data_IF_448139328474
#
_entry.id   IF_448139328474
#
_cell.length_a   1.000
_cell.length_b   1.000
_cell.length_c   1.000
_cell.angle_alpha   90.00
_cell.angle_beta   90.00
_cell.angle_gamma   90.00
#
_symmetry.space_group_name_H-M   'P 1'
#
loop_
_entity.id
_entity.type
_entity.pdbx_description
1 polymer ?
#
# COMPACT_ATOMS: atom_id res chain seq x y z
N UNK A 1 6.61 -3.98 26.54
CA UNK A 1 6.28 -2.67 26.71
C UNK A 1 7.76 -3.28 27.54
N UNK A 2 7.76 -3.05 29.25
CA UNK A 2 8.88 -3.40 29.71
C UNK A 2 10.10 -4.14 29.49
N UNK A 3 10.26 -5.44 29.27
CA UNK A 3 11.32 -6.27 28.25
C UNK A 3 11.69 -5.64 27.35
N UNK A 4 10.79 -5.00 26.43
CA UNK A 4 11.82 -4.52 24.90
C UNK A 4 12.76 -2.98 25.56
N UNK A 5 12.04 -2.22 26.53
CA UNK A 5 12.48 -1.03 26.53
C UNK A 5 13.98 -1.27 27.56
N UNK A 6 14.09 -2.63 28.45
CA UNK A 6 15.20 -2.72 29.32
C UNK A 6 16.01 -3.19 28.45
N UNK A 7 16.00 -4.14 27.72
CA UNK A 7 16.87 -4.93 27.07
C UNK A 7 17.66 -4.37 25.88
N UNK A 8 16.74 -2.80 24.85
CA UNK A 8 16.91 -2.67 23.82
C UNK A 8 17.01 -1.03 24.50
N UNK A 9 18.27 -0.77 24.70
CA UNK A 9 18.63 0.86 25.65
C UNK A 9 18.75 1.65 23.68
N UNK A 10 19.35 1.12 22.81
CA UNK A 10 19.91 1.71 21.66
C UNK A 10 18.45 1.65 20.81
N UNK A 11 16.98 1.32 21.30
CA UNK A 11 15.77 1.74 20.62
C UNK A 11 15.79 2.96 20.03
N UNK A 12 16.14 3.30 18.39
CA UNK A 12 15.59 4.75 18.41
C UNK A 12 13.78 4.99 17.66
N UNK A 13 13.56 3.97 17.28
CA UNK A 13 11.73 3.63 16.63
C UNK A 13 11.36 2.56 17.43
N UNK A 14 10.43 3.10 18.71
CA UNK A 14 9.11 2.02 18.60
C UNK A 14 7.93 2.55 17.77
N UNK A 15 7.25 1.25 17.37
CA UNK A 15 5.86 1.52 16.63
C UNK A 15 5.37 0.42 17.44
N UNK A 16 3.98 0.69 17.92
CA UNK A 16 3.29 -0.38 18.26
C UNK A 16 1.70 -0.37 17.42
N UNK A 17 1.55 -0.82 16.89
CA UNK A 17 0.31 -0.90 15.62
C UNK A 17 -0.51 -2.36 16.09
N UNK A 18 -2.14 -2.04 16.26
CA UNK A 18 -2.58 -3.26 16.41
C UNK A 18 -3.91 -2.68 15.08
N UNK A 19 -4.36 -4.06 15.05
CA UNK A 19 -6.35 -3.81 13.93
C UNK A 19 -7.11 -3.63 14.98
N UNK A 20 -7.42 -4.26 16.24
CA UNK A 20 -8.06 -4.03 17.79
C UNK A 20 -7.32 -3.52 18.77
N UNK A 21 -7.53 -3.23 19.59
CA UNK A 21 -7.35 -2.20 20.45
C UNK A 21 -6.23 -3.09 21.17
N UNK A 22 -4.65 -2.61 21.39
CA UNK A 22 -3.65 -2.84 21.69
C UNK A 22 -3.54 -2.35 23.35
N UNK A 23 -4.03 -3.17 24.45
CA UNK A 23 -3.89 -2.96 25.99
C UNK A 23 -2.37 -3.02 26.33
N UNK A 24 -1.97 -1.53 26.86
CA UNK A 24 -0.53 -1.50 27.10
C UNK A 24 -0.51 -1.38 28.81
N UNK A 25 -0.38 -2.28 29.68
CA UNK A 25 -0.29 -2.28 30.95
C UNK A 25 0.83 -1.86 31.19
N UNK A 26 0.38 -1.14 32.48
CA UNK A 26 1.85 -0.25 32.86
C UNK A 26 2.31 -1.42 34.55
N UNK A 27 3.24 -0.60 35.27
CA UNK A 27 4.39 0.12 34.90
C UNK A 27 5.60 -0.26 33.69
N UNK A 28 5.48 0.58 32.28
CA UNK A 28 6.64 0.37 31.46
C UNK A 28 7.85 0.17 32.09
N UNK A 29 8.24 1.01 32.94
CA UNK A 29 9.91 1.04 33.86
C UNK A 29 9.93 0.77 35.16
N UNK A 30 10.79 -0.43 35.68
CA UNK A 30 10.67 -0.97 37.08
C UNK A 30 10.69 -0.05 38.06
N UNK A 31 11.56 1.19 37.95
CA UNK A 31 11.51 1.97 38.82
C UNK A 31 11.96 3.82 38.81
N UNK A 32 11.62 4.74 39.24
CA UNK A 32 11.89 6.00 39.17
C UNK A 32 13.35 6.24 39.41
N UNK A 33 13.69 5.80 40.46
CA UNK A 33 14.80 5.66 41.29
C UNK A 33 16.18 4.84 40.19
N UNK A 34 15.90 3.56 39.96
CA UNK A 34 16.73 3.26 38.72
C UNK A 34 16.86 3.71 37.47
N UNK A 35 15.85 4.65 37.23
CA UNK A 35 15.41 5.18 35.86
C UNK A 35 16.23 6.87 36.34
N UNK A 36 16.41 7.27 36.76
CA UNK A 36 17.68 7.84 37.55
C UNK A 36 18.69 7.81 37.21
N UNK A 37 19.05 6.45 37.42
CA UNK A 37 20.39 6.12 37.20
C UNK A 37 20.95 5.66 35.88
N UNK A 38 19.84 4.96 35.00
CA UNK A 38 20.09 5.21 33.51
C UNK A 38 20.17 5.94 32.81
N UNK A 39 21.13 5.97 31.94
CA UNK A 39 20.98 6.89 30.08
C UNK A 39 19.99 7.12 30.20
N UNK A 40 19.95 8.04 29.03
CA UNK A 40 18.10 8.52 28.25
C UNK A 40 18.63 7.31 27.31
N UNK A 41 16.84 7.20 26.85
CA UNK A 41 16.84 6.16 26.01
C UNK A 41 16.89 6.71 24.77
N UNK A 42 17.67 5.87 23.59
CA UNK A 42 17.94 6.58 22.36
C UNK A 42 16.59 6.69 21.37
N UNK A 43 15.87 6.66 21.97
CA UNK A 43 14.08 6.71 21.02
C UNK A 43 14.09 8.37 20.74
N UNK A 44 13.68 8.20 19.43
CA UNK A 44 13.68 9.41 18.42
C UNK A 44 12.26 9.45 17.49
N UNK A 45 11.59 8.12 18.28
CA UNK A 45 10.28 8.13 17.20
C UNK A 45 9.61 7.09 18.04
N UNK A 46 8.82 7.82 18.51
CA UNK A 46 7.08 6.92 19.18
C UNK A 46 6.05 7.23 18.19
N UNK A 47 5.07 5.66 17.74
CA UNK A 47 4.34 5.89 16.86
C UNK A 47 3.18 4.60 18.06
N UNK A 48 2.40 5.05 17.94
CA UNK A 48 0.99 4.00 18.98
C UNK A 48 -0.35 4.16 17.78
N UNK A 49 -0.81 3.06 17.76
CA UNK A 49 -2.20 2.96 17.19
C UNK A 49 -2.86 2.44 17.49
N UNK A 50 -3.98 2.33 17.40
CA UNK A 50 -5.46 1.72 18.44
C UNK A 50 -4.70 1.08 19.55
N UNK A 51 -4.03 1.92 20.68
CA UNK A 51 -3.65 1.27 21.71
C UNK A 51 -4.62 1.89 23.13
N UNK A 52 -4.62 0.70 24.00
CA UNK A 52 -5.10 1.57 25.30
C UNK A 52 -3.69 1.99 26.04
N UNK A 53 -3.28 3.45 26.77
CA UNK A 53 -2.15 3.06 27.55
C UNK A 53 -2.39 4.04 28.48
N UNK A 54 -1.88 3.74 29.74
CA UNK A 54 -1.50 4.43 30.99
C UNK A 54 -1.03 6.14 30.41
N UNK A 55 -1.41 7.02 30.99
CA UNK A 55 -1.00 8.72 30.15
C UNK A 55 0.25 8.46 31.21
N UNK A 56 0.35 8.40 32.77
CA UNK A 56 1.61 7.98 33.87
C UNK A 56 2.53 7.49 33.00
N UNK A 57 2.28 6.24 32.47
CA UNK A 57 3.83 5.53 31.89
C UNK A 57 3.97 6.23 30.40
N UNK A 58 2.86 6.82 30.08
CA UNK A 58 3.74 7.52 28.59
C UNK A 58 4.39 8.88 28.82
N UNK A 59 3.77 9.39 30.18
CA UNK A 59 5.04 10.95 30.79
C UNK A 59 5.98 10.32 31.10
N UNK A 60 5.93 9.05 31.56
CA UNK A 60 7.30 8.76 32.78
C UNK A 60 8.44 8.31 31.44
N UNK A 61 8.46 7.94 30.34
CA UNK A 61 8.81 7.44 29.12
C UNK A 61 9.30 8.68 28.48
N UNK A 62 8.67 9.42 28.05
CA UNK A 62 9.26 11.39 27.61
C UNK A 62 10.29 11.53 28.22
N UNK A 63 9.61 11.34 30.16
CA UNK A 63 10.91 12.10 30.83
C UNK A 63 11.71 11.42 30.37
N UNK A 64 12.61 9.86 30.33
CA UNK A 64 13.75 9.63 29.99
C UNK A 64 14.17 9.08 28.55
N UNK A 65 13.30 9.40 27.67
CA UNK A 65 13.78 9.38 26.31
C UNK A 65 13.67 11.34 25.33
N UNK A 66 14.57 11.98 26.06
CA UNK A 66 14.82 13.04 26.03
C UNK A 66 14.94 13.90 24.22
N UNK A 67 15.54 12.63 23.31
CA UNK A 67 15.66 12.65 22.22
C UNK A 67 14.49 12.57 20.83
N UNK A 68 13.32 12.14 21.57
CA UNK A 68 12.53 12.00 20.84
C UNK A 68 12.02 13.29 20.15
N UNK A 69 11.71 12.92 18.75
CA UNK A 69 11.73 14.07 17.33
C UNK A 69 10.44 13.97 16.93
N UNK A 70 9.62 12.46 17.54
CA UNK A 70 8.50 12.75 16.87
C UNK A 70 7.27 11.35 18.02
N UNK A 71 6.26 11.67 18.34
CA UNK A 71 5.72 11.31 19.00
C UNK A 71 4.08 11.27 18.78
N UNK A 72 3.78 10.05 18.00
CA UNK A 72 2.46 9.74 17.78
C UNK A 72 1.28 8.96 18.20
N UNK A 73 0.42 9.58 18.55
CA UNK A 73 -0.68 8.34 19.63
C UNK A 73 -1.50 8.52 18.86
N UNK A 74 -2.40 7.55 18.10
CA UNK A 74 -3.48 7.77 17.30
C UNK A 74 -4.64 6.65 17.13
N UNK A 75 -5.58 6.78 17.05
CA UNK A 75 -6.73 6.13 17.98
C UNK A 75 -6.84 5.41 18.98
N UNK A 76 -6.25 6.56 20.33
CA UNK A 76 -6.55 5.88 21.35
C UNK A 76 -7.19 5.80 22.10
N UNK A 77 -7.80 4.67 22.61
CA UNK A 77 -8.61 3.87 24.08
C UNK A 77 -9.06 4.42 24.61
N UNK A 78 -10.00 5.75 24.95
CA UNK A 78 -10.22 6.55 25.84
C UNK A 78 -10.76 5.35 27.53
N UNK A 79 -10.20 5.78 28.66
CA UNK A 79 -11.77 5.21 29.37
C UNK A 79 -11.74 6.63 30.00
N UNK A 80 -12.96 7.14 30.45
CA UNK A 80 -13.86 8.29 31.12
C UNK A 80 -12.58 8.36 32.72
N UNK A 81 -12.79 7.09 33.34
CA UNK A 81 -12.53 6.96 34.78
C UNK A 81 -10.78 6.43 34.77
N UNK A 82 -10.23 5.90 35.43
CA UNK A 82 -9.39 5.28 36.17
C UNK A 82 -7.64 5.86 35.38
N UNK A 83 -6.80 4.76 35.21
CA UNK A 83 -5.33 4.86 35.04
C UNK A 83 -5.15 5.15 33.41
N UNK A 84 -6.53 5.05 32.08
CA UNK A 84 -6.14 5.07 30.92
C UNK A 84 -7.11 6.70 30.66
N UNK A 85 -7.43 7.14 31.37
CA UNK A 85 -8.02 8.26 31.06
C UNK A 85 -6.98 9.23 30.54
N UNK A 86 -7.18 9.79 29.37
CA UNK A 86 -5.89 10.97 28.71
C UNK A 86 -6.42 12.23 29.05
N UNK A 87 -5.22 12.52 29.05
CA UNK A 87 -5.38 14.76 29.12
C UNK A 87 -4.58 14.99 28.42
N UNK A 88 -5.37 14.86 27.09
CA UNK A 88 -4.64 15.61 25.82
C UNK A 88 -3.76 16.73 25.98
N UNK A 89 -3.86 18.01 26.78
CA UNK A 89 -3.20 19.07 26.91
C UNK A 89 -2.13 18.97 27.79
N UNK A 90 -2.57 18.06 29.00
CA UNK A 90 -1.05 17.94 29.61
C UNK A 90 -0.36 16.99 29.15
N UNK A 91 -0.60 16.19 28.03
CA UNK A 91 0.26 15.01 27.90
C UNK A 91 1.19 15.62 26.98
N UNK A 92 0.70 16.80 26.15
CA UNK A 92 1.63 17.98 24.99
C UNK A 92 2.14 18.66 25.87
N UNK A 93 1.59 19.51 27.22
CA UNK A 93 2.52 20.16 27.49
C UNK A 93 3.80 18.97 27.95
N UNK A 94 3.62 17.86 29.06
CA UNK A 94 4.51 17.24 29.40
C UNK A 94 5.32 16.94 28.33
N UNK A 95 5.39 16.47 27.00
CA UNK A 95 6.01 15.93 25.86
C UNK A 95 6.95 17.87 25.28
N UNK A 96 6.28 18.96 25.23
CA UNK A 96 7.31 19.86 25.25
C UNK A 96 8.26 20.25 26.16
N UNK A 97 7.83 19.85 27.46
CA UNK A 97 8.81 20.32 28.72
C UNK A 97 10.08 19.24 28.96
N UNK A 98 9.78 17.74 28.18
CA UNK A 98 10.84 17.02 28.59
C UNK A 98 11.49 16.62 26.99
N UNK A 99 10.78 16.96 26.13
CA UNK A 99 11.02 16.26 24.59
C UNK A 99 12.08 17.92 24.11
N UNK A 100 13.03 18.00 24.57
CA UNK A 100 13.16 19.69 23.91
C UNK A 100 13.90 18.96 22.09
N UNK A 101 13.93 18.30 21.39
CA UNK A 101 14.13 17.78 20.22
C UNK A 101 12.67 17.48 19.59
N UNK A 102 11.64 17.46 20.48
CA UNK A 102 10.24 17.28 19.73
C UNK A 102 10.10 17.80 18.44
N UNK A 103 9.79 17.62 17.17
CA UNK A 103 9.65 18.12 16.22
C UNK A 103 8.21 17.54 15.47
N UNK A 104 7.85 16.98 16.28
CA UNK A 104 5.97 16.32 16.02
C UNK A 104 5.72 15.67 16.86
N UNK A 105 4.36 16.15 17.34
CA UNK A 105 3.04 15.79 18.28
C UNK A 105 2.08 15.11 17.13
N UNK A 106 1.55 13.99 17.80
CA UNK A 106 0.00 13.82 17.24
C UNK A 106 -0.79 13.27 18.36
N UNK A 107 -1.80 13.47 18.55
CA UNK A 107 -2.75 12.74 20.13
C UNK A 107 -4.22 12.60 19.05
N UNK A 108 -4.66 11.70 19.03
CA UNK A 108 -6.13 11.25 18.79
C UNK A 108 -7.10 10.66 19.62
N UNK A 109 -8.13 10.42 19.49
CA UNK A 109 -8.85 9.45 20.57
C UNK A 109 -9.98 9.33 19.86
N UNK A 110 -10.21 7.28 19.59
CA UNK A 110 -11.63 6.78 18.53
C UNK A 110 -12.58 7.22 19.20
N UNK A 111 -12.78 7.66 20.34
CA UNK A 111 -14.39 7.82 20.60
C UNK A 111 -14.82 9.05 20.22
N UNK A 112 -13.90 10.30 20.86
CA UNK A 112 -14.04 11.60 20.18
C UNK A 112 -14.66 12.03 18.82
N UNK A 113 -14.44 11.36 17.60
CA UNK A 113 -14.67 11.18 16.37
C UNK A 113 -14.24 12.76 16.11
N UNK A 114 -14.09 14.07 16.71
CA UNK A 114 -14.67 15.24 15.88
C UNK A 114 -13.72 16.14 16.74
N UNK A 115 -12.82 16.11 17.93
CA UNK A 115 -12.64 16.75 18.39
C UNK A 115 -10.88 16.67 18.75
N UNK A 116 -10.14 16.42 17.73
CA UNK A 116 -8.61 16.28 18.21
C UNK A 116 -8.13 17.68 18.79
N UNK A 117 -7.18 17.21 19.21
CA UNK A 117 -6.27 18.90 19.79
C UNK A 117 -5.23 18.35 18.95
N UNK A 118 -4.63 18.08 17.52
CA UNK A 118 -4.05 18.53 16.79
C UNK A 118 -3.18 20.01 17.49
N UNK A 119 -1.92 20.41 17.79
CA UNK A 119 -1.22 21.28 17.77
C UNK A 119 -1.73 21.92 16.58
N UNK A 120 -2.33 23.24 16.28
CA UNK A 120 -2.77 23.47 15.14
C UNK A 120 -1.81 24.42 15.04
N UNK A 121 -1.30 24.88 13.59
CA UNK A 121 -0.27 25.53 13.01
C UNK A 121 -0.79 26.87 13.48
N UNK A 122 -1.59 27.39 14.49
CA UNK A 122 -0.90 28.81 14.99
C UNK A 122 -0.65 29.26 16.41
N UNK A 123 -0.64 27.64 16.55
CA UNK A 123 0.09 27.27 18.22
C UNK A 123 1.25 27.48 18.48
N UNK A 124 1.64 27.33 17.27
CA UNK A 124 4.03 27.30 16.92
C UNK A 124 3.68 28.98 16.36
N UNK A 125 3.73 30.09 17.16
CA UNK A 125 4.02 31.55 16.67
C UNK A 125 5.45 31.10 15.63
N UNK A 126 5.13 31.87 14.83
CA UNK A 126 6.08 30.79 13.31
C UNK A 126 7.05 31.77 13.13
N UNK A 127 8.04 32.47 14.17
CA UNK A 127 8.90 33.61 14.61
C UNK A 127 10.58 32.90 14.62
N UNK A 128 10.53 31.65 15.71
CA UNK A 128 11.44 31.56 16.87
C UNK A 128 12.48 29.96 16.82
N UNK A 129 12.03 29.68 15.47
CA UNK A 129 12.59 28.24 14.99
C UNK A 129 12.82 28.19 13.55
N UNK A 130 13.87 28.19 13.08
CA UNK A 130 14.73 28.24 11.80
C UNK A 130 14.45 26.71 11.71
N UNK A 131 14.56 25.75 12.17
CA UNK A 131 14.54 24.52 12.34
C UNK A 131 13.43 23.32 11.71
N UNK A 132 12.48 24.19 12.11
CA UNK A 132 10.97 23.82 11.15
C UNK A 132 10.68 24.21 9.46
N UNK A 133 11.12 24.70 8.93
CA UNK A 133 11.56 25.15 7.03
C UNK A 133 11.03 24.20 6.65
N UNK A 134 11.62 22.80 7.08
CA UNK A 134 11.62 21.73 6.28
C UNK A 134 10.25 20.31 6.91
N UNK A 135 10.14 20.63 8.10
CA UNK A 135 9.51 19.52 8.62
C UNK A 135 7.64 19.57 8.63
N UNK A 136 7.09 20.80 7.72
CA UNK A 136 5.98 20.84 7.33
C UNK A 136 5.58 20.11 6.58
N UNK A 137 4.13 19.25 6.39
CA UNK A 137 2.94 19.38 7.39
C UNK A 137 2.63 17.84 7.47
N UNK A 138 2.95 17.55 8.83
CA UNK A 138 2.30 16.19 9.09
C UNK A 138 0.54 15.93 9.25
N UNK A 139 -0.77 15.51 8.93
CA UNK A 139 -1.86 16.17 9.05
C UNK A 139 -2.56 14.67 9.36
N UNK A 140 -2.53 14.96 10.78
CA UNK A 140 -2.75 13.80 11.37
C UNK A 140 -4.34 13.54 11.96
N UNK A 141 -5.33 14.27 11.23
CA UNK A 141 -6.66 14.26 11.79
C UNK A 141 -7.41 12.78 11.35
N UNK A 142 -8.65 12.51 12.34
CA UNK A 142 -9.62 11.32 11.90
C UNK A 142 -10.42 12.18 11.36
N UNK A 143 -10.41 13.04 10.52
CA UNK A 143 -11.20 14.11 9.51
C UNK A 143 -10.84 14.73 8.51
N UNK A 144 -10.40 14.23 7.37
CA UNK A 144 -9.99 15.39 6.54
C UNK A 144 -11.18 16.31 6.05
N UNK A 145 -11.07 17.49 6.91
CA UNK A 145 -12.31 18.33 6.95
C UNK A 145 -12.25 19.11 6.05
N UNK A 146 -13.47 19.20 5.15
CA UNK A 146 -13.20 20.23 3.96
C UNK A 146 -12.42 21.91 4.12
N UNK A 147 -12.32 21.88 5.52
CA UNK A 147 -11.49 22.96 5.90
C UNK A 147 -9.81 23.22 5.93
N UNK A 148 -9.73 21.30 5.64
CA UNK A 148 -8.24 21.19 5.71
C UNK A 148 -7.80 21.09 4.37
N UNK A 149 -8.93 20.56 3.57
CA UNK A 149 -8.43 20.32 2.24
C UNK A 149 -8.60 21.88 1.55
N UNK A 150 -9.66 22.55 1.75
CA UNK A 150 -9.47 24.14 1.74
C UNK A 150 -8.01 24.89 1.81
N UNK A 151 -7.53 24.47 2.80
CA UNK A 151 -6.26 25.21 3.64
C UNK A 151 -5.14 24.61 2.63
N UNK A 152 -5.08 23.52 2.44
CA UNK A 152 -4.39 22.48 1.26
C UNK A 152 -4.43 23.01 -0.06
N UNK A 153 -5.59 23.27 -0.45
CA UNK A 153 -5.73 24.08 -1.82
C UNK A 153 -5.62 25.92 -2.24
N UNK A 154 -5.17 26.21 -0.67
CA UNK A 154 -4.78 27.62 -0.66
C UNK A 154 -3.61 28.12 -0.92
N UNK A 155 -2.77 26.60 -0.62
CA UNK A 155 -0.98 26.89 -0.68
C UNK A 155 -0.67 25.48 -1.11
N UNK A 156 -0.96 25.06 -2.51
CA UNK A 156 -0.78 23.30 -2.92
C UNK A 156 0.68 23.83 -3.70
N UNK A 157 1.33 24.86 -3.93
CA UNK A 157 3.11 25.09 -4.45
C UNK A 157 3.91 25.09 -3.22
N UNK A 158 3.93 24.89 -1.71
CA UNK A 158 4.77 24.46 -0.80
C UNK A 158 4.91 23.11 -0.39
N UNK A 159 3.92 22.39 -0.58
CA UNK A 159 3.39 21.02 0.16
C UNK A 159 4.30 20.37 -0.62
N UNK A 160 5.21 19.72 -0.16
CA UNK A 160 5.98 18.43 -0.76
C UNK A 160 6.17 17.13 0.37
N UNK A 161 5.29 16.81 1.37
CA UNK A 161 5.21 15.90 2.27
C UNK A 161 3.63 15.81 2.83
N UNK A 162 2.85 14.85 2.53
CA UNK A 162 1.76 15.15 3.59
C UNK A 162 1.60 13.24 3.66
N UNK A 163 1.38 13.11 5.26
CA UNK A 163 1.05 12.23 5.82
C UNK A 163 -0.76 12.06 6.36
N UNK A 164 -1.54 10.92 6.28
CA UNK A 164 -2.59 11.11 6.58
C UNK A 164 -3.17 9.78 7.10
N UNK A 165 -3.13 9.61 8.31
CA UNK A 165 -3.22 9.24 9.32
C UNK A 165 -4.94 8.21 9.17
N UNK A 166 -5.88 8.87 9.08
CA UNK A 166 -7.35 8.38 8.84
C UNK A 166 -7.92 8.27 7.26
N UNK A 167 -8.85 8.05 7.26
CA UNK A 167 -9.65 7.78 6.04
C UNK A 167 -9.64 9.54 5.40
N UNK A 168 -9.02 9.67 4.43
CA UNK A 168 -9.92 11.38 3.26
C UNK A 168 -10.71 10.73 2.60
N UNK A 169 -11.73 10.90 2.47
CA UNK A 169 -12.51 10.74 1.29
C UNK A 169 -11.91 11.50 -0.03
N UNK A 170 -11.72 12.75 0.02
CA UNK A 170 -11.19 13.65 -0.81
C UNK A 170 -9.89 13.86 -1.51
N UNK A 171 -8.83 12.54 -0.87
CA UNK A 171 -7.72 11.98 -1.12
C UNK A 171 -7.23 12.50 -2.73
N UNK A 172 -8.32 12.38 -3.38
CA UNK A 172 -8.44 12.05 -4.55
C UNK A 172 -8.31 13.70 -5.54
N UNK A 173 -9.28 14.64 -4.95
CA UNK A 173 -9.37 16.08 -5.17
C UNK A 173 -7.70 17.20 -4.55
N UNK A 174 -7.44 16.35 -3.81
CA UNK A 174 -5.78 17.15 -3.16
C UNK A 174 -5.00 16.44 -4.71
N UNK A 175 -4.70 15.65 -4.17
CA UNK A 175 -3.80 14.82 -5.16
C UNK A 175 -3.75 15.44 -6.86
N UNK A 176 -5.03 15.88 -7.16
CA UNK A 176 -5.14 16.68 -8.34
C UNK A 176 -4.93 17.97 -8.58
N UNK A 177 -4.90 18.61 -7.21
CA UNK A 177 -4.33 20.26 -7.01
C UNK A 177 -2.64 20.38 -6.69
N UNK A 178 -2.36 19.62 -6.54
CA UNK A 178 -0.59 19.55 -5.49
C UNK A 178 0.44 19.25 -6.22
N UNK A 179 0.88 19.70 -7.48
CA UNK A 179 1.76 19.27 -8.56
C UNK A 179 3.22 19.52 -7.44
N UNK A 180 3.36 19.93 -6.73
CA UNK A 180 4.48 19.90 -5.51
C UNK A 180 4.97 18.73 -4.63
N UNK A 181 3.69 18.27 -4.74
CA UNK A 181 4.05 17.01 -3.86
C UNK A 181 4.58 15.61 -4.23
N UNK A 182 5.49 15.80 -3.16
CA UNK A 182 6.70 14.51 -3.16
C UNK A 182 6.82 13.15 -2.35
N UNK A 183 5.89 13.38 -1.34
CA UNK A 183 5.55 11.98 -0.84
C UNK A 183 4.27 12.26 -0.28
N UNK A 184 3.71 11.26 0.01
CA UNK A 184 2.50 11.07 0.16
C UNK A 184 2.19 9.66 0.93
N UNK A 185 1.95 9.96 2.32
CA UNK A 185 1.35 8.63 3.24
C UNK A 185 0.01 8.56 3.61
N UNK A 186 -0.66 7.83 2.75
CA UNK A 186 -2.39 8.05 3.24
C UNK A 186 -2.50 6.53 3.67
N UNK A 187 -2.08 5.52 4.76
CA UNK A 187 -2.20 4.26 4.18
C UNK A 187 -3.71 3.75 4.89
N UNK A 188 -4.46 4.68 5.81
CA UNK A 188 -5.96 4.48 6.32
C UNK A 188 -6.85 5.31 5.30
N UNK A 189 -6.53 6.06 4.10
CA UNK A 189 -7.46 6.29 2.77
C UNK A 189 -7.44 5.06 2.01
N UNK A 190 -8.19 5.56 0.73
CA UNK A 190 -8.12 4.99 -0.37
C UNK A 190 -8.69 5.84 -1.32
N UNK A 191 -8.50 5.43 -2.61
CA UNK A 191 -8.66 5.92 -3.65
C UNK A 191 -9.53 5.23 -4.07
N UNK A 192 -10.88 5.84 -4.89
CA UNK A 192 -12.05 4.98 -4.97
C UNK A 192 -11.10 4.61 -6.67
N UNK A 193 -12.39 3.78 -6.96
CA UNK A 193 -11.70 3.21 -8.45
C UNK A 193 -12.61 3.94 -9.52
N UNK A 194 -13.53 4.77 -8.98
CA UNK A 194 -14.16 5.57 -9.84
C UNK A 194 -13.86 7.02 -10.28
N UNK A 195 -12.61 7.22 -9.62
CA UNK A 195 -11.76 8.24 -9.27
C UNK A 195 -10.44 8.46 -10.57
N UNK A 196 -9.78 7.41 -10.57
CA UNK A 196 -8.99 6.43 -11.81
C UNK A 196 -9.46 6.29 -12.99
N UNK A 197 -11.11 5.62 -13.20
CA UNK A 197 -11.48 5.45 -14.14
C UNK A 197 -11.77 6.52 -14.31
N UNK A 198 -10.90 6.98 -15.25
CA UNK A 198 -10.85 8.12 -16.51
C UNK A 198 -11.64 7.72 -17.46
N UNK A 199 -12.17 6.46 -18.08
CA UNK A 199 -12.47 6.28 -19.44
C UNK A 199 -14.05 5.74 -19.10
N UNK A 200 -14.51 5.93 -17.34
CA UNK A 200 -15.62 5.46 -17.28
C UNK A 200 -16.47 3.68 -17.20
N UNK A 201 -15.23 3.37 -17.25
CA UNK A 201 -15.38 1.32 -18.00
C UNK A 201 -16.53 0.89 -16.91
N UNK A 202 -16.14 1.00 -15.40
CA UNK A 202 -16.58 0.45 -14.31
C UNK A 202 -18.25 1.33 -13.84
N UNK A 203 -18.54 2.26 -14.81
CA UNK A 203 -19.69 2.86 -13.96
C UNK A 203 -21.12 2.06 -15.08
N UNK A 204 -21.77 1.45 -14.18
CA UNK A 204 -23.53 1.11 -14.73
C UNK A 204 -24.11 2.20 -14.02
N UNK A 205 -24.18 2.89 -15.13
CA UNK A 205 -25.63 4.20 -15.21
C UNK A 205 -25.42 5.59 -14.35
N UNK A 206 -25.74 6.21 -15.38
CA UNK A 206 -25.58 8.34 -15.62
C UNK A 206 -24.31 8.46 -14.84
N UNK A 207 -23.76 9.08 -15.82
CA UNK A 207 -22.23 9.95 -15.72
C UNK A 207 -22.69 11.12 -15.54
N UNK A 208 -24.06 11.91 -15.90
CA UNK A 208 -24.08 13.04 -15.71
C UNK A 208 -24.80 13.87 -14.48
N UNK A 209 -24.07 13.35 -12.98
CA UNK A 209 -24.18 14.04 -11.93
C UNK A 209 -22.70 13.97 -10.92
N UNK A 210 -22.00 13.34 -11.79
CA UNK A 210 -19.82 13.54 -10.94
C UNK A 210 -19.99 14.52 -11.92
N UNK A 211 -18.13 14.74 -11.57
CA UNK A 211 -17.47 16.12 -11.86
C UNK A 211 -16.43 14.55 -13.04
N UNK A 212 -16.23 14.99 -13.93
CA UNK A 212 -15.07 14.89 -15.02
C UNK A 212 -13.63 14.19 -14.10
N UNK A 213 -13.32 12.97 -14.33
CA UNK A 213 -12.04 12.88 -13.37
C UNK A 213 -11.05 13.21 -13.70
N UNK A 214 -10.92 13.78 -12.62
CA UNK A 214 -9.25 14.77 -12.88
C UNK A 214 -7.86 14.10 -12.54
N UNK A 215 -7.11 13.88 -13.84
CA UNK A 215 -5.73 13.55 -12.79
C UNK A 215 -5.07 14.14 -12.04
N UNK A 216 -3.89 13.21 -11.07
CA UNK A 216 -2.92 14.17 -10.37
C UNK A 216 -2.23 14.59 -10.91
N UNK A 217 -2.24 16.20 -10.09
CA UNK A 217 -1.32 16.96 -10.45
C UNK A 217 0.44 16.43 -9.96
N UNK A 218 0.83 15.77 -9.28
CA UNK A 218 1.74 15.36 -8.37
C UNK A 218 2.05 14.26 -8.96
N UNK A 219 2.88 15.15 -10.31
CA UNK A 219 3.77 13.57 -11.52
C UNK A 219 5.22 13.16 -10.71
N UNK A 220 5.70 13.97 -9.81
CA UNK A 220 6.81 13.48 -9.16
C UNK A 220 7.15 13.44 -8.17
N UNK A 221 5.68 12.76 -7.98
CA UNK A 221 5.71 11.56 -6.47
C UNK A 221 6.77 10.52 -6.27
N UNK A 222 8.13 10.73 -5.24
CA UNK A 222 8.51 9.74 -4.72
C UNK A 222 8.16 8.97 -3.87
N UNK A 223 7.22 8.83 -3.08
CA UNK A 223 6.70 8.10 -2.29
C UNK A 223 5.23 8.07 -1.94
N UNK A 224 4.24 7.29 -2.58
CA UNK A 224 3.20 6.75 -2.58
C UNK A 224 2.69 5.63 -1.35
N UNK A 225 2.38 5.66 -0.10
CA UNK A 225 1.33 5.10 0.58
C UNK A 225 0.13 5.31 0.95
N UNK A 226 -0.90 4.24 -0.14
CA UNK A 226 -2.47 4.55 -0.19
C UNK A 226 -3.11 3.38 0.13
N UNK A 227 -4.00 3.08 0.65
CA UNK A 227 -5.22 2.41 0.97
C UNK A 227 -6.01 1.79 -0.16
N UNK A 228 -6.18 0.98 -0.70
CA UNK A 228 -6.69 0.51 -2.09
C UNK A 228 -8.04 -0.62 -1.68
N UNK A 229 -9.05 -0.32 -2.43
CA UNK A 229 -10.22 -0.95 -1.78
C UNK A 229 -10.72 -1.40 -3.38
N UNK A 230 -11.29 -2.71 -3.75
CA UNK A 230 -11.67 -3.20 -5.10
C UNK A 230 -12.93 -3.84 -4.33
N UNK A 231 -13.94 -3.60 -5.04
CA UNK A 231 -15.52 -4.19 -4.76
C UNK A 231 -15.84 -4.95 -5.86
N UNK A 232 -16.59 -5.70 -5.96
CA UNK A 232 -17.26 -6.84 -6.66
C UNK A 232 -16.52 -7.80 -7.38
N UNK A 233 -17.16 -8.75 -7.95
CA UNK A 233 -16.94 -9.85 -8.45
C UNK A 233 -15.93 -9.63 -9.92
N UNK A 234 -15.83 -8.86 -10.34
CA UNK A 234 -15.28 -8.70 -11.68
C UNK A 234 -13.55 -8.56 -11.75
N UNK A 235 -13.74 -9.37 -12.52
CA UNK A 235 -11.94 -9.70 -12.24
C UNK A 235 -10.97 -8.57 -13.27
N UNK A 236 -10.04 -7.83 -12.68
CA UNK A 236 -9.47 -6.88 -13.39
C UNK A 236 -9.54 -5.31 -12.78
N UNK A 237 -10.37 -5.00 -11.86
CA UNK A 237 -10.22 -3.13 -11.32
C UNK A 237 -8.72 -2.96 -10.66
N UNK A 238 -8.17 -3.86 -10.51
CA UNK A 238 -6.57 -3.65 -10.10
C UNK A 238 -5.74 -3.14 -10.89
N UNK A 239 -5.92 -3.23 -12.37
CA UNK A 239 -5.72 -2.62 -13.50
C UNK A 239 -5.17 -1.22 -13.58
N UNK A 240 -6.48 -0.63 -13.38
CA UNK A 240 -7.07 0.91 -13.36
C UNK A 240 -5.58 1.02 -12.24
N UNK A 241 -5.62 0.84 -11.09
CA UNK A 241 -4.84 1.34 -9.92
C UNK A 241 -3.31 1.15 -10.56
N UNK A 242 -3.09 0.10 -10.94
CA UNK A 242 -1.32 -0.88 -11.40
C UNK A 242 -1.06 0.22 -12.43
N UNK A 243 -1.92 0.40 -13.61
CA UNK A 243 -1.88 1.30 -14.60
C UNK A 243 -1.86 2.95 -14.38
N UNK A 244 -2.80 3.45 -13.93
CA UNK A 244 -3.04 4.43 -13.16
C UNK A 244 -1.18 4.86 -12.55
N UNK A 245 -0.79 4.51 -11.68
CA UNK A 245 -0.26 4.34 -10.56
C UNK A 245 1.14 4.68 -11.71
N UNK A 246 1.46 3.63 -12.21
CA UNK A 246 2.82 3.45 -13.03
C UNK A 246 2.98 4.54 -14.20
N UNK A 247 1.70 5.13 -14.71
CA UNK A 247 1.84 6.39 -15.92
C UNK A 247 1.85 7.79 -14.84
N UNK A 248 1.29 7.81 -14.50
CA UNK A 248 1.16 9.19 -13.61
C UNK A 248 2.01 9.34 -12.68
N UNK A 249 2.79 8.74 -11.86
CA UNK A 249 3.85 8.71 -10.82
C UNK A 249 4.95 7.88 -11.08
N UNK A 250 6.01 7.95 -12.39
CA UNK A 250 6.99 7.56 -13.19
C UNK A 250 8.45 7.27 -11.95
N UNK A 251 8.43 8.24 -11.10
CA UNK A 251 9.31 8.78 -10.36
C UNK A 251 9.37 7.95 -9.24
N UNK A 252 8.27 7.11 -8.77
CA UNK A 252 8.22 6.52 -7.43
C UNK A 252 9.41 5.87 -7.08
N UNK A 253 9.68 5.49 -5.76
CA UNK A 253 10.71 5.56 -5.42
C UNK A 253 10.24 4.69 -4.18
N UNK A 254 9.18 4.42 -3.21
CA UNK A 254 8.62 3.88 -2.44
C UNK A 254 7.05 3.84 -2.34
N UNK A 255 6.08 2.34 -2.86
CA UNK A 255 5.03 2.36 -3.17
C UNK A 255 4.70 1.35 -2.43
N UNK A 256 3.58 1.94 -1.22
CA UNK A 256 2.92 1.08 -0.56
C UNK A 256 1.32 0.69 -0.91
N UNK A 257 0.95 -0.41 -1.06
CA UNK A 257 -0.68 -0.36 -1.24
C UNK A 257 -1.22 -1.42 -0.17
N UNK A 258 -1.46 -0.55 0.59
CA UNK A 258 -1.97 -0.85 2.17
C UNK A 258 -3.65 -1.39 1.96
N UNK A 259 -3.19 -2.91 2.37
CA UNK A 259 -4.39 -3.54 2.21
C UNK A 259 -5.61 -3.20 3.27
N UNK A 260 -7.28 -4.31 3.04
CA UNK A 260 -8.42 -4.28 3.31
C UNK A 260 -8.74 -4.20 5.59
N UNK A 261 -7.38 -4.66 5.69
CA UNK A 261 -7.40 -4.72 7.26
C UNK A 261 -6.90 -3.30 7.75
N UNK A 262 -6.84 -2.45 7.51
CA UNK A 262 -7.05 -1.15 8.22
C UNK A 262 -8.48 -0.82 8.43
N UNK A 263 -9.39 -0.94 7.38
CA UNK A 263 -10.79 -1.28 6.97
C UNK A 263 -11.36 -2.07 7.70
N UNK A 264 -11.35 -3.34 8.06
CA UNK A 264 -11.82 -4.29 8.48
C UNK A 264 -12.66 -3.87 10.27
N UNK A 265 -12.53 -2.61 10.83
CA UNK A 265 -13.10 -1.89 11.94
C UNK A 265 -14.14 -1.47 11.91
N UNK A 266 -14.13 -0.96 10.17
CA UNK A 266 -15.94 0.16 10.42
C UNK A 266 -16.91 -0.47 9.75
N UNK A 267 -16.81 -1.67 9.19
CA UNK A 267 -17.68 -2.48 8.68
C UNK A 267 -18.32 -3.87 8.67
N UNK A 268 -19.12 -4.69 9.50
CA UNK A 268 -19.18 -6.31 9.35
C UNK A 268 -19.80 -6.41 8.80
N UNK A 269 -20.50 -5.81 7.47
CA UNK A 269 -21.41 -6.16 6.04
C UNK A 269 -20.25 -6.03 5.20
N UNK A 270 -18.99 -5.21 5.15
CA UNK A 270 -18.11 -4.95 3.65
C UNK A 270 -16.82 -5.75 4.02
N UNK A 271 -16.53 -6.19 3.49
CA UNK A 271 -15.31 -7.33 2.91
C UNK A 271 -14.41 -6.65 1.94
N UNK A 272 -13.69 -5.74 1.98
CA UNK A 272 -13.44 -5.18 0.27
C UNK A 272 -12.50 -6.86 0.27
N UNK A 273 -11.94 -6.24 -1.31
CA UNK A 273 -11.28 -7.87 -1.88
C UNK A 273 -9.83 -7.44 -1.40
N UNK A 274 -9.00 -8.41 -1.67
CA UNK A 274 -7.62 -8.24 -1.38
C UNK A 274 -6.96 -7.85 -3.12
N UNK A 275 -5.64 -7.30 -3.11
CA UNK A 275 -5.68 -6.58 -4.26
C UNK A 275 -5.38 -7.99 -5.33
N UNK A 276 -5.63 -8.15 -6.12
CA UNK A 276 -5.23 -9.49 -7.00
C UNK A 276 -3.93 -9.00 -7.70
N UNK A 277 -2.42 -9.62 -7.36
CA UNK A 277 -1.64 -9.72 -8.03
C UNK A 277 -1.44 -10.57 -8.93
N UNK A 278 -2.51 -10.54 -9.58
CA UNK A 278 -2.26 -11.38 -11.06
C UNK A 278 -1.42 -11.10 -12.32
N UNK A 279 -0.99 -11.57 -13.34
CA UNK A 279 -0.81 -10.86 -14.86
C UNK A 279 -1.54 -10.47 -15.34
N UNK A 280 -2.81 -10.94 -15.38
CA UNK A 280 -4.52 -10.60 -15.87
C UNK A 280 -4.88 -9.17 -14.94
N UNK A 281 -4.43 -9.26 -13.83
CA UNK A 281 -5.11 -8.45 -12.86
C UNK A 281 -3.86 -6.92 -13.06
N UNK A 282 -2.91 -6.84 -13.97
CA UNK A 282 -2.24 -5.80 -14.74
C UNK A 282 -1.18 -5.55 -13.41
N UNK A 283 -0.67 -6.63 -12.27
CA UNK A 283 0.35 -6.30 -11.15
C UNK A 283 2.03 -6.07 -12.54
N UNK A 284 2.48 -6.47 -13.04
CA UNK A 284 3.01 -6.09 -14.24
C UNK A 284 3.05 -5.00 -14.44
N UNK A 285 2.10 -3.96 -15.26
CA UNK A 285 2.26 -2.91 -14.99
C UNK A 285 3.04 -1.68 -14.42
N UNK A 286 3.97 -2.63 -12.72
CA UNK A 286 3.95 -1.37 -12.26
C UNK A 286 5.39 -1.72 -12.33
N UNK A 287 6.48 -2.26 -13.32
CA UNK A 287 7.44 -2.55 -13.95
C UNK A 287 7.98 -1.65 -14.88
N UNK A 288 6.86 -0.54 -14.99
CA UNK A 288 7.25 1.14 -15.54
C UNK A 288 8.17 1.73 -14.76
N UNK A 289 8.01 1.29 -13.71
CA UNK A 289 8.41 2.28 -12.32
C UNK A 289 9.90 1.88 -12.19
N UNK A 290 10.96 2.77 -13.07
CA UNK A 290 12.01 2.17 -12.77
C UNK A 290 12.99 2.72 -11.75
N UNK A 291 12.48 3.88 -11.08
CA UNK A 291 13.01 4.43 -10.05
C UNK A 291 12.86 3.61 -8.69
N UNK A 292 12.04 2.68 -8.88
CA UNK A 292 10.98 2.43 -7.64
C UNK A 292 12.34 1.42 -6.64
N UNK A 293 12.97 1.40 -5.54
CA UNK A 293 13.11 1.10 -4.33
C UNK A 293 12.48 -0.03 -3.40
N UNK A 294 11.69 0.16 -3.03
CA UNK A 294 10.68 -0.58 -2.39
C UNK A 294 9.65 -0.47 -2.50
N UNK A 295 8.57 -1.92 -2.79
CA UNK A 295 7.65 -2.41 -3.46
C UNK A 295 6.45 -2.97 -1.74
N UNK A 296 5.61 -2.15 -1.61
CA UNK A 296 4.91 -3.31 -0.51
C UNK A 296 2.86 -3.15 -1.06
N UNK A 297 2.81 -4.51 -1.01
CA UNK A 297 1.72 -4.76 -1.33
C UNK A 297 0.44 -6.06 -0.09
N UNK A 298 -0.52 -5.02 0.44
CA UNK A 298 -1.26 -5.57 1.68
C UNK A 298 -0.29 -5.93 2.85
N UNK A 299 -0.52 -6.19 3.78
CA UNK A 299 -0.36 -5.91 5.61
C UNK A 299 -0.75 -7.33 6.27
N UNK A 300 -1.40 -8.37 5.59
CA UNK A 300 -1.77 -9.84 6.32
C UNK A 300 -1.33 -10.53 5.79
N UNK A 301 -1.05 -11.92 6.41
CA UNK A 301 -0.67 -12.74 6.12
C UNK A 301 -1.56 -13.42 5.90
N UNK A 302 -1.86 -13.05 4.55
CA UNK A 302 -2.50 -13.86 3.41
C UNK A 302 -1.45 -15.07 2.59
N UNK A 303 -1.87 -16.28 2.99
CA UNK A 303 -1.39 -16.95 1.99
C UNK A 303 -1.80 -16.86 0.17
N UNK A 304 -1.43 -16.34 -0.10
CA UNK A 304 -1.55 -15.99 -1.76
C UNK A 304 -1.15 -17.11 -2.81
N UNK A 305 -1.92 -17.62 -2.91
CA UNK A 305 -1.99 -18.98 -4.03
C UNK A 305 -1.70 -18.35 -5.21
N UNK A 306 -0.78 -18.49 -6.10
CA UNK A 306 -0.24 -17.81 -7.11
C UNK A 306 0.32 -19.09 -7.87
N UNK A 307 0.38 -18.87 -9.10
CA UNK A 307 1.22 -20.41 -10.09
C UNK A 307 2.16 -19.49 -10.38
N UNK A 308 3.27 -20.15 -10.55
CA UNK A 308 4.72 -19.45 -10.61
C UNK A 308 5.15 -18.22 -11.89
N UNK A 309 4.42 -18.50 -12.98
CA UNK A 309 4.15 -17.73 -14.10
C UNK A 309 3.88 -16.00 -13.57
N UNK A 310 2.75 -15.87 -12.77
CA UNK A 310 2.63 -14.72 -11.72
C UNK A 310 4.00 -13.84 -11.69
N UNK A 311 4.91 -14.79 -11.25
CA UNK A 311 5.71 -14.13 -10.08
C UNK A 311 7.38 -14.27 -10.85
N UNK A 312 7.34 -14.93 -11.59
CA UNK A 312 8.60 -15.31 -12.86
C UNK A 312 9.03 -14.31 -13.20
N UNK A 313 8.22 -13.44 -13.94
CA UNK A 313 8.35 -12.23 -14.70
C UNK A 313 9.56 -11.27 -13.65
N UNK A 314 9.34 -11.31 -12.10
CA UNK A 314 10.04 -10.28 -11.47
C UNK A 314 11.24 -10.30 -11.64
N UNK A 315 11.95 -11.08 -11.52
CA UNK A 315 13.19 -11.73 -11.45
C UNK A 315 14.09 -12.08 -12.91
N UNK A 316 14.67 -11.57 -13.07
CA UNK A 316 15.62 -11.66 -14.27
C UNK A 316 16.54 -12.61 -14.32
N UNK A 317 16.58 -13.87 -15.26
CA UNK A 317 17.38 -15.24 -15.31
C UNK A 317 18.75 -14.58 -15.87
N UNK A 318 19.76 -15.39 -15.24
CA UNK A 318 20.86 -15.09 -15.44
C UNK A 318 21.25 -15.94 -16.91
N UNK A 319 20.11 -16.95 -17.48
CA UNK A 319 20.76 -17.65 -18.71
C UNK A 319 19.43 -17.15 -19.04
N UNK A 320 19.62 -16.80 -20.35
CA UNK A 320 19.25 -16.63 -21.42
C UNK A 320 17.84 -17.73 -22.16
N UNK A 321 18.42 -18.95 -22.01
CA UNK A 321 17.55 -19.80 -22.38
C UNK A 321 16.25 -20.07 -21.59
N UNK A 322 17.12 -19.75 -20.29
CA UNK A 322 15.79 -19.90 -19.21
C UNK A 322 14.84 -18.70 -19.31
N UNK A 323 15.30 -17.28 -19.82
CA UNK A 323 14.49 -16.45 -20.02
C UNK A 323 13.78 -16.65 -20.87
N UNK A 324 14.03 -17.12 -22.18
CA UNK A 324 13.72 -17.10 -23.65
C UNK A 324 11.89 -18.00 -23.07
N UNK A 325 12.22 -19.57 -22.52
CA UNK A 325 11.56 -20.05 -21.89
C UNK A 325 10.49 -19.50 -20.75
N UNK A 326 10.89 -18.69 -19.65
CA UNK A 326 9.47 -17.58 -18.92
C UNK A 326 9.02 -16.98 -20.25
N UNK A 327 9.53 -15.95 -21.31
CA UNK A 327 9.23 -15.39 -22.03
C UNK A 327 8.21 -16.11 -22.83
N UNK A 328 8.10 -16.96 -23.06
CA UNK A 328 7.59 -18.30 -24.27
C UNK A 328 6.11 -18.52 -22.94
N UNK A 329 6.27 -19.07 -22.24
CA UNK A 329 5.70 -19.48 -21.35
C UNK A 329 4.09 -17.95 -21.22
N UNK A 330 4.95 -16.73 -20.41
CA UNK A 330 4.28 -15.69 -20.76
C UNK A 330 3.08 -15.64 -22.41
N UNK A 331 4.37 -15.45 -23.50
CA UNK A 331 3.40 -15.16 -24.57
C UNK A 331 2.20 -16.22 -24.73
N UNK A 332 2.21 -17.90 -24.26
CA UNK A 332 1.14 -19.25 -24.55
C UNK A 332 -0.08 -18.53 -23.36
N UNK A 333 0.49 -17.74 -21.72
CA UNK A 333 -0.70 -16.72 -21.31
C UNK A 333 -1.31 -15.59 -22.19
N UNK A 334 -0.54 -14.47 -22.91
CA UNK A 334 -1.17 -13.74 -23.41
C UNK A 334 -2.12 -14.34 -24.12
N UNK A 335 -1.88 -15.39 -25.73
CA UNK A 335 -2.41 -15.86 -26.35
C UNK A 335 -3.65 -16.40 -25.98
N UNK A 336 -3.96 -16.72 -24.88
CA UNK A 336 -5.03 -18.13 -24.06
C UNK A 336 -6.14 -16.63 -23.66
N UNK A 337 -5.97 -15.03 -23.74
CA UNK A 337 -6.45 -14.00 -23.29
C UNK A 337 -6.89 -13.59 -24.83
N UNK A 338 -6.91 -14.17 -25.79
CA UNK A 338 -7.51 -13.44 -27.30
C UNK A 338 -9.34 -13.52 -26.93
N UNK A 339 -9.84 -14.30 -26.56
CA UNK A 339 -11.49 -13.93 -26.34
C UNK A 339 -11.50 -13.25 -25.29
N UNK A 340 -10.98 -13.23 -24.31
CA UNK A 340 -11.40 -12.08 -23.05
C UNK A 340 -11.04 -10.61 -23.93
N UNK A 341 -9.63 -9.79 -24.48
CA UNK A 341 -9.19 -8.92 -25.29
C UNK A 341 -10.50 -8.96 -26.18
N UNK A 342 -11.27 -9.95 -27.23
CA UNK A 342 -11.98 -9.21 -28.27
C UNK A 342 -13.40 -8.75 -27.25
N UNK A 343 -13.46 -9.84 -26.24
CA UNK A 343 -14.79 -9.73 -25.55
C UNK A 343 -15.04 -7.89 -24.61
N UNK A 344 -13.96 -8.01 -23.93
CA UNK A 344 -13.31 -6.32 -23.42
C UNK A 344 -13.31 -5.23 -24.67
N UNK A 345 -12.98 -5.70 -25.78
CA UNK A 345 -12.81 -4.27 -26.86
C UNK A 345 -14.26 -4.10 -27.40
N UNK A 346 -14.95 -5.30 -27.91
CA UNK A 346 -16.49 -5.27 -28.01
C UNK A 346 -17.33 -4.34 -27.16
N UNK A 347 -17.06 -4.64 -25.40
CA UNK A 347 -17.35 -3.65 -24.55
C UNK A 347 -17.18 -2.32 -24.80
N UNK A 348 -15.96 -2.43 -24.82
CA UNK A 348 -15.48 -0.95 -24.72
C UNK A 348 -15.80 0.30 -25.77
N UNK A 349 -15.88 -0.27 -26.70
CA UNK A 349 -16.51 0.08 -28.01
C UNK A 349 -18.19 0.49 -28.23
N UNK A 350 -19.00 -0.83 -27.63
CA UNK A 350 -20.24 -0.44 -27.12
C UNK A 350 -20.51 0.86 -26.23
N UNK A 351 -19.45 0.93 -25.17
CA UNK A 351 -19.28 1.83 -24.34
C UNK A 351 -19.63 2.90 -25.11
N UNK A 352 -18.48 3.28 -25.73
CA UNK A 352 -18.30 4.30 -26.55
C UNK A 352 -19.32 5.24 -27.90
N UNK A 353 -19.62 4.53 -27.92
CA UNK A 353 -21.33 4.37 -28.72
C UNK A 353 -22.49 4.96 -28.23
N UNK A 354 -22.59 4.22 -26.25
CA UNK A 354 -23.43 4.59 -25.32
C UNK A 354 -23.11 6.26 -25.18
N UNK A 355 -21.82 6.67 -24.86
CA UNK A 355 -21.63 7.83 -24.32
C UNK A 355 -21.88 9.07 -25.31
N UNK A 356 -21.27 8.28 -26.38
CA UNK A 356 -21.91 9.40 -27.58
C UNK A 356 -22.99 9.18 -28.31
N UNK A 357 -24.16 8.63 -28.18
CA UNK A 357 -25.35 8.80 -28.22
C UNK A 357 -25.90 9.20 -26.85
N UNK A 358 -25.82 9.13 -25.80
CA UNK A 358 -26.81 9.49 -24.78
C UNK A 358 -26.26 10.77 -23.85
N UNK A 359 -25.00 11.38 -24.41
CA UNK A 359 -24.58 12.38 -23.47
C UNK A 359 -23.27 13.06 -24.44
N UNK A 360 -23.65 12.98 -25.68
CA UNK A 360 -22.64 13.99 -26.64
C UNK A 360 -21.38 13.78 -26.67
N UNK A 361 -20.89 12.78 -25.55
CA UNK A 361 -19.36 12.72 -25.05
C UNK A 361 -18.62 12.01 -26.25
N UNK A 362 -17.91 12.88 -27.29
CA UNK A 362 -17.20 12.04 -28.48
C UNK A 362 -15.90 11.62 -28.13
N UNK A 363 -15.20 12.45 -26.88
CA UNK A 363 -13.69 11.81 -26.75
C UNK A 363 -14.05 12.18 -24.81
N UNK A 364 -14.09 10.40 -24.02
CA UNK A 364 -13.91 10.64 -22.96
C UNK A 364 -12.81 11.30 -22.44
N UNK A 365 -11.74 11.65 -22.94
CA UNK A 365 -10.31 12.57 -22.36
C UNK A 365 -9.98 13.43 -22.73
N UNK A 366 -10.98 13.88 -23.73
CA UNK A 366 -11.11 16.09 -24.32
C UNK A 366 -10.57 16.18 -22.87
N UNK A 367 -11.00 16.65 -21.87
CA UNK A 367 -10.79 17.69 -20.48
C UNK A 367 -9.21 17.34 -20.48
N UNK A 368 -8.90 16.22 -20.33
CA UNK A 368 -7.15 15.87 -20.03
C UNK A 368 -6.24 17.13 -20.05
N UNK A 369 -6.60 17.86 -20.74
CA UNK A 369 -5.47 19.27 -21.22
C UNK A 369 -4.61 18.83 -22.33
N UNK A 370 -3.53 19.61 -23.27
CA UNK A 370 -2.72 18.74 -24.42
C UNK A 370 -1.67 17.94 -24.33
N UNK A 371 -1.70 17.22 -23.02
CA UNK A 371 -0.68 16.33 -23.04
C UNK A 371 -0.82 15.00 -23.80
N UNK A 372 -0.64 14.91 -24.92
CA UNK A 372 -0.67 13.86 -25.96
C UNK A 372 -0.26 12.65 -25.91
N UNK A 373 0.77 12.89 -25.43
CA UNK A 373 1.90 11.93 -25.03
C UNK A 373 1.39 10.89 -23.58
N UNK A 374 0.97 11.90 -22.86
CA UNK A 374 -0.13 10.61 -21.50
C UNK A 374 -1.43 10.57 -21.60
N UNK A 375 -2.10 11.00 -22.77
CA UNK A 375 -3.20 10.70 -23.09
C UNK A 375 -3.19 9.23 -24.00
N UNK A 376 -1.92 9.00 -24.52
CA UNK A 376 -1.93 7.99 -25.55
C UNK A 376 -1.59 6.89 -24.40
N UNK A 377 -1.04 6.88 -23.73
CA UNK A 377 -0.93 5.84 -22.61
C UNK A 377 -1.17 5.97 -21.46
N UNK A 378 -2.41 6.34 -21.51
CA UNK A 378 -3.46 6.68 -21.00
C UNK A 378 -5.06 5.44 -21.63
N UNK A 379 -4.85 5.56 -22.70
CA UNK A 379 -5.67 4.94 -23.71
C UNK A 379 -6.18 3.49 -23.33
N UNK A 380 -5.16 2.86 -22.73
CA UNK A 380 -5.65 1.59 -22.49
C UNK A 380 -5.60 0.81 -21.16
N UNK A 381 -5.72 2.36 -20.52
CA UNK A 381 -6.01 2.06 -18.83
C UNK A 381 -6.90 1.37 -18.31
N UNK A 382 -6.68 0.17 -17.47
CA UNK A 382 -7.96 -0.98 -17.00
C UNK A 382 -8.10 -1.81 -17.66
N UNK A 383 -7.96 -1.71 -19.09
CA UNK A 383 -8.14 -3.09 -19.90
C UNK A 383 -7.10 -3.92 -19.89
N UNK A 384 -7.36 -5.59 -20.18
CA UNK A 384 -6.69 -6.70 -20.46
C UNK A 384 -5.42 -6.03 -21.48
N UNK A 385 -5.66 -5.35 -22.98
CA UNK A 385 -5.20 -4.86 -23.65
C UNK A 385 -3.81 -3.97 -23.22
N UNK A 386 -3.64 -3.28 -22.36
CA UNK A 386 -2.72 -2.53 -21.66
C UNK A 386 -1.50 -3.50 -20.97
N UNK A 387 -2.35 -4.33 -20.39
CA UNK A 387 -1.33 -5.52 -19.86
C UNK A 387 -0.75 -6.43 -21.30
N UNK A 388 -1.28 -6.87 -22.10
CA UNK A 388 -1.05 -7.58 -23.32
C UNK A 388 -0.04 -7.08 -24.16
N UNK A 389 -0.26 -5.69 -24.30
CA UNK A 389 0.91 -4.64 -24.84
C UNK A 389 2.20 -4.48 -24.06
N UNK A 390 1.90 -4.73 -22.89
CA UNK A 390 2.71 -3.89 -22.26
C UNK A 390 3.80 -5.40 -21.98
N UNK A 391 3.43 -6.70 -21.82
CA UNK A 391 3.95 -7.70 -21.56
C UNK A 391 4.39 -8.16 -23.16
N UNK A 392 4.16 -7.84 -23.88
CA UNK A 392 4.85 -8.30 -25.75
C UNK A 392 6.00 -6.65 -25.43
N UNK A 393 5.77 -5.72 -25.22
CA UNK A 393 6.75 -4.92 -25.28
C UNK A 393 8.08 -5.42 -24.52
N UNK A 394 8.10 -6.18 -23.79
CA UNK A 394 9.05 -6.27 -22.63
C UNK A 394 10.40 -7.57 -23.31
N UNK A 395 10.18 -7.86 -24.41
CA UNK A 395 11.10 -8.31 -24.91
C UNK A 395 12.02 -8.16 -26.01
N UNK A 396 11.96 -6.44 -25.60
CA UNK A 396 12.76 -6.13 -26.64
C UNK A 396 13.53 -5.25 -26.36
N UNK A 397 13.55 -4.65 -25.04
CA UNK A 397 14.87 -3.82 -25.06
C UNK A 397 16.41 -4.55 -24.49
N UNK A 398 17.26 -4.56 -25.57
CA UNK A 398 18.22 -4.54 -25.61
C UNK A 398 19.09 -3.32 -25.15
N UNK A 399 19.10 -3.64 -24.07
CA UNK A 399 20.09 -2.03 -23.47
C UNK A 399 21.32 -2.39 -24.36
N UNK A 400 21.73 -0.99 -24.82
CA UNK A 400 22.96 -0.73 -26.08
C UNK A 400 24.11 -0.77 -25.37
N UNK A 401 24.31 -1.46 -24.07
CA UNK A 401 25.33 -0.83 -23.25
C UNK A 401 25.78 -2.54 -22.47
N UNK A 402 24.89 -3.82 -23.36
CA UNK A 402 24.99 -5.10 -22.69
C UNK A 402 24.71 -5.41 -20.92
N UNK A 403 24.15 -4.41 -21.16
CA UNK A 403 23.84 -4.77 -19.24
C UNK A 403 22.33 -5.82 -19.40
N UNK A 404 22.23 -6.74 -18.39
CA UNK A 404 21.45 -7.94 -18.02
C UNK A 404 20.03 -7.00 -18.05
N UNK A 405 19.03 -6.76 -18.67
CA UNK A 405 17.51 -5.81 -19.05
C UNK A 405 16.96 -6.47 -17.48
N UNK A 406 17.13 -5.45 -16.28
CA UNK A 406 16.47 -5.64 -15.03
C UNK A 406 15.30 -4.94 -15.15
N UNK A 407 14.16 -5.63 -14.79
CA UNK A 407 12.64 -5.31 -14.99
C UNK A 407 12.61 -4.07 -13.79
N UNK A 408 12.64 -4.45 -13.10
CA UNK A 408 13.13 -3.02 -11.70
C UNK A 408 14.57 -2.83 -11.37
N UNK A 409 15.08 -1.84 -11.86
CA UNK A 409 16.88 -2.33 -11.56
C UNK A 409 17.62 -1.43 -10.52
N UNK A 410 16.50 -0.75 -9.61
CA UNK A 410 16.52 -0.13 -8.34
C UNK A 410 15.80 -1.05 -7.17
N UNK A 411 15.03 -2.08 -7.42
CA UNK A 411 14.15 -2.64 -6.32
C UNK A 411 15.20 -3.50 -5.30
N UNK A 412 14.88 -2.68 -4.23
CA UNK A 412 15.79 -3.41 -3.49
C UNK A 412 15.12 -4.42 -2.22
N UNK A 413 14.09 -3.97 -1.69
CA UNK A 413 12.72 -4.52 -0.97
C UNK A 413 11.18 -4.73 -1.66
N UNK A 414 10.90 -6.07 -1.47
CA UNK A 414 9.57 -6.28 -1.80
C UNK A 414 9.04 -6.81 -0.39
N UNK A 415 7.87 -6.31 -0.02
CA UNK A 415 6.74 -7.27 0.83
C UNK A 415 5.41 -7.74 0.30
N UNK A 416 5.22 -8.78 0.61
CA UNK A 416 4.04 -9.14 -0.51
C UNK A 416 3.09 -9.87 0.53
N UNK A 417 2.02 -9.41 1.37
CA UNK A 417 1.44 -10.18 2.23
C UNK A 417 2.07 -10.18 3.56
N UNK A 418 2.70 -9.50 3.81
CA UNK A 418 3.43 -9.64 5.25
C UNK A 418 3.45 -8.47 5.91
N UNK A 419 3.14 -8.26 7.19
CA UNK A 419 3.35 -7.31 8.34
C UNK A 419 4.83 -6.73 8.08
N UNK A 420 5.82 -7.87 8.20
CA UNK A 420 6.93 -7.13 8.16
C UNK A 420 7.46 -5.97 7.35
N UNK A 421 7.85 -4.65 8.24
CA UNK A 421 8.06 -3.33 7.51
C UNK A 421 9.15 -3.22 6.55
N UNK A 422 10.11 -4.05 6.75
CA UNK A 422 11.37 -4.05 5.72
C UNK A 422 11.43 -4.54 4.25
N UNK A 423 10.23 -5.62 4.42
CA UNK A 423 10.51 -6.61 3.06
C UNK A 423 11.84 -7.11 3.44
N UNK A 424 11.47 -7.96 1.76
CA UNK A 424 12.98 -9.33 1.80
C UNK A 424 13.89 -8.52 0.75
N UNK A 425 14.92 -8.66 -0.06
CA UNK A 425 15.25 -8.88 -1.41
C UNK A 425 14.26 -9.55 -2.37
N UNK A 426 14.33 -8.91 -3.50
CA UNK A 426 13.06 -9.69 -4.62
C UNK A 426 13.04 -10.91 -4.82
N UNK A 427 14.20 -11.33 -4.99
CA UNK A 427 14.32 -13.08 -5.37
C UNK A 427 14.11 -14.02 -4.21
N UNK A 428 14.51 -13.83 -3.33
CA UNK A 428 13.85 -14.45 -2.02
C UNK A 428 12.23 -14.40 -1.44
N UNK A 429 11.73 -12.78 -1.83
CA UNK A 429 10.17 -12.87 -1.76
C UNK A 429 9.39 -13.64 -2.68
N UNK A 430 10.09 -13.58 -4.34
CA UNK A 430 9.77 -14.17 -5.07
C UNK A 430 9.90 -15.71 -5.15
N UNK A 431 10.72 -16.03 -4.32
CA UNK A 431 10.98 -17.76 -3.93
C UNK A 431 9.57 -18.15 -2.82
N UNK A 432 9.84 -17.63 -1.87
CA UNK A 432 8.56 -17.82 -0.90
C UNK A 432 7.44 -17.46 -1.65
N UNK A 433 6.96 -16.72 -2.77
CA UNK A 433 5.80 -16.47 -3.42
C UNK A 433 5.11 -17.86 -3.97
N UNK A 434 6.52 -18.52 -4.67
CA UNK A 434 6.53 -19.36 -5.49
C UNK A 434 6.70 -20.76 -4.89
N UNK A 435 6.96 -21.00 -3.82
CA UNK A 435 6.85 -22.02 -2.81
C UNK A 435 5.58 -22.70 -1.89
N UNK A 436 4.85 -20.99 -1.65
CA UNK A 436 3.48 -20.98 -0.97
C UNK A 436 2.42 -21.30 -2.30
N UNK A 437 2.85 -21.23 -3.50
CA UNK A 437 1.93 -21.81 -4.56
C UNK A 437 2.31 -23.57 -4.89
N UNK A 438 3.11 -24.01 -4.49
CA UNK A 438 3.47 -25.17 -5.01
C UNK A 438 3.01 -26.27 -4.17
N UNK A 439 3.10 -26.00 -2.97
CA UNK A 439 2.82 -26.62 -1.69
C UNK A 439 0.93 -27.30 -1.38
N UNK A 440 0.57 -26.03 -1.77
CA UNK A 440 -1.02 -26.38 -2.12
C UNK A 440 -1.25 -27.09 -3.58
N UNK A 441 -0.58 -26.62 -4.79
CA UNK A 441 -1.06 -28.08 -5.86
C UNK A 441 -0.80 -29.34 -5.19
N UNK A 442 0.37 -29.61 -4.46
CA UNK A 442 0.63 -31.10 -3.58
C UNK A 442 -0.68 -31.44 -2.80
N UNK A 443 -1.17 -30.64 -1.97
CA UNK A 443 -2.63 -30.72 -1.07
C UNK A 443 -3.66 -31.07 -2.40
N UNK A 444 -4.02 -30.18 -3.01
CA UNK A 444 -5.53 -30.22 -3.94
C UNK A 444 -4.99 -31.77 -4.83
N UNK A 445 -3.77 -31.75 -5.50
CA UNK A 445 -3.95 -33.49 -5.97
C UNK A 445 -3.75 -34.30 -5.16
N UNK A 446 -3.17 -34.67 -3.76
CA UNK A 446 -3.86 -35.74 -2.94
C UNK A 446 -4.37 -36.03 -2.14
N UNK A 447 -5.43 -34.66 -2.42
CA UNK A 447 -7.27 -34.95 -1.94
C UNK A 447 -7.74 -35.01 -3.06
N UNK A 448 -7.87 -34.66 -4.20
CA UNK A 448 -8.18 -35.23 -5.48
C UNK A 448 -8.20 -36.84 -5.93
N UNK A 449 -6.64 -36.90 -5.04
CA UNK A 449 -6.50 -38.64 -5.60
C UNK A 449 -6.86 -39.30 -4.56
N UNK A 450 -7.30 -38.78 -2.99
CA UNK A 450 -7.74 -39.61 -1.90
C UNK A 450 -8.82 -39.76 -2.35
N UNK A 451 -9.76 -38.74 -2.34
CA UNK A 451 -10.92 -39.17 -3.21
C UNK A 451 -11.59 -39.81 -4.37
N UNK A 452 -10.23 -39.98 -5.35
CA UNK A 452 -10.35 -41.35 -6.22
C UNK A 452 -9.61 -42.35 -5.93
N UNK A 453 -9.25 -42.68 -4.59
CA UNK A 453 -8.52 -44.01 -4.25
C UNK A 453 -9.13 -44.77 -4.33
N UNK A 454 -10.90 -45.01 -4.14
CA UNK A 454 -11.47 -45.97 -4.31
C UNK A 454 -11.34 -46.70 -5.85
N UNK A 455 -11.07 -45.40 -6.51
CA UNK A 455 -11.73 -45.64 -7.93
C UNK A 455 -10.29 -45.99 -8.93
N UNK A 456 -8.88 -45.75 -8.35
CA UNK A 456 -7.90 -45.63 -9.18
C UNK A 456 -7.20 -47.11 -8.78
N UNK A 457 -7.53 -47.85 -7.67
CA UNK A 457 -6.84 -48.83 -7.25
C UNK A 457 -5.20 -48.42 -6.50
N UNK A 458 -4.93 -49.23 -5.70
CA UNK A 458 -4.16 -49.00 -4.74
C UNK A 458 -2.33 -48.72 -5.08
N UNK A 459 -2.48 -49.80 -6.59
CA UNK A 459 -0.82 -49.44 -6.89
C UNK A 459 -1.05 -48.45 -8.35
N UNK A 460 -2.11 -47.94 -8.92
CA UNK A 460 -2.29 -46.59 -9.63
C UNK A 460 -1.78 -45.36 -8.68
N UNK A 461 -2.77 -45.45 -7.77
CA UNK A 461 -2.36 -44.10 -6.29
C UNK A 461 -1.03 -44.24 -5.91
N UNK A 462 -0.35 -44.97 -5.89
CA UNK A 462 1.22 -45.03 -5.45
C UNK A 462 2.22 -44.62 -6.95
N UNK A 463 1.69 -45.17 -7.95
CA UNK A 463 2.55 -44.75 -9.04
C UNK A 463 2.74 -43.20 -9.64
N UNK A 464 0.92 -43.09 -9.28
CA UNK A 464 1.04 -41.06 -9.46
C UNK A 464 1.34 -40.34 -8.34
N UNK A 465 1.60 -40.92 -7.19
CA UNK A 465 2.33 -40.31 -5.75
C UNK A 465 3.24 -40.07 -6.83
N UNK A 466 4.40 -40.77 -7.12
CA UNK A 466 5.70 -41.00 -7.17
C UNK A 466 5.82 -39.99 -7.66
N UNK A 467 5.26 -40.10 -8.88
CA UNK A 467 5.57 -39.30 -10.63
C UNK A 467 5.34 -37.79 -9.90
N UNK A 468 4.01 -37.84 -9.25
CA UNK A 468 3.77 -36.14 -8.71
C UNK A 468 5.11 -35.61 -7.66
N UNK A 469 5.35 -36.41 -6.49
CA UNK A 469 6.44 -35.97 -5.97
C UNK A 469 7.48 -35.81 -6.39
N UNK A 470 8.10 -36.15 -7.52
CA UNK A 470 9.54 -36.20 -8.09
C UNK A 470 10.11 -37.31 -7.58
N UNK A 471 10.12 -37.78 -6.23
CA UNK A 471 10.45 -39.15 -6.07
C UNK A 471 11.09 -39.86 -6.54
N UNK A 472 12.95 -40.02 -6.53
CA UNK A 472 13.90 -40.85 -7.06
C UNK A 472 13.01 -42.17 -7.49
N UNK A 473 12.86 -42.37 -8.89
CA UNK A 473 12.84 -44.05 -9.09
C UNK A 473 12.84 -45.08 -7.49
N UNK A 474 12.50 -45.63 -7.47
CA UNK A 474 12.56 -47.23 -6.68
C UNK A 474 12.93 -48.10 -8.24
N UNK A 475 13.89 -48.94 -6.97
CA UNK A 475 14.52 -49.92 -8.14
C UNK A 475 13.75 -51.07 -8.31
N UNK A 476 12.73 -51.26 -9.17
CA UNK A 476 12.04 -52.72 -8.99
C UNK A 476 12.86 -53.81 -9.04
#
# INVERSE_FOLDING_TARGET
>A
MRVLLNNCPRLETLSLRSISTLILSGPWILNEHTAKKRYPLALRRLDFRRVQLPQSCLETLLTISPYIQQLTVYEAQHKTTGPYAVNETRLADHAKKHCRHLKSFHFSNRENGSNSIGIQLSDIDGTSSPYLRDVWHLYRGHECVPSLVRNLQLQPSMLTRLEILANCPDLHGCLCIMPTLLHLKAPGTYISLDDIDIHFRQRHGRLSRRPLPRLWACRDLETLHIGCSTYGSDPGPERYIFGYVSVLCPKLRDLEFSGVENWMSLSPTYRPRALTMTLEGGFCLLSRLRFLERLRVGSTDIDIKLPSWHWDWMVASLSSRTETAKQQKRMKVIKSWKSKLEAEALRDKLRLQCLCLLEGVQDPIAHLGDDEQLKAQLQHLGLLKDVALFLEGMSIEEDDEGGTLRRWPRLQRVSIHRTVPFGQPLEREVERLILAGKVEMLVVVLSTLKKHRHFLGTFVFVTVLVFVLGLPKWPL
#
